data_IF_833462332580
#
_entry.id   IF_833462332580
#
_cell.length_a   1.000
_cell.length_b   1.000
_cell.length_c   1.000
_cell.angle_alpha   90.00
_cell.angle_beta   90.00
_cell.angle_gamma   90.00
#
_symmetry.space_group_name_H-M   'P 1'
#
loop_
_entity.id
_entity.type
_entity.pdbx_description
1 polymer ?
#
# COMPACT_ATOMS: atom_id res chain seq x y z
N UNK A 1 0.92 0.73 -11.21
CA UNK A 1 2.28 1.42 -10.79
C UNK A 1 2.10 2.15 -9.64
N UNK A 2 3.26 2.78 -8.58
CA UNK A 2 2.86 3.31 -7.09
C UNK A 2 2.82 4.64 -7.82
N UNK A 3 1.90 5.40 -7.13
CA UNK A 3 1.22 6.84 -6.62
C UNK A 3 1.75 7.09 -5.90
N UNK A 4 2.95 8.13 -5.75
CA UNK A 4 3.63 9.33 -5.05
C UNK A 4 2.57 9.82 -4.01
N UNK A 5 2.86 9.93 -2.95
CA UNK A 5 1.81 10.50 -1.94
C UNK A 5 1.73 12.25 -2.16
N UNK A 6 0.78 12.54 -2.36
CA UNK A 6 0.51 14.02 -2.49
C UNK A 6 1.13 14.72 -1.68
N UNK A 7 2.03 16.16 -2.24
CA UNK A 7 2.66 16.86 -1.01
C UNK A 7 1.97 17.25 0.35
N UNK A 8 1.12 17.56 0.20
CA UNK A 8 0.15 17.71 1.63
C UNK A 8 0.82 16.50 2.55
N UNK A 9 0.88 15.51 1.98
CA UNK A 9 0.87 14.52 3.09
C UNK A 9 2.56 14.05 3.17
N UNK A 10 2.82 14.33 4.76
CA UNK A 10 4.78 14.04 4.97
C UNK A 10 4.52 13.27 5.93
N UNK A 11 5.68 12.79 5.89
CA UNK A 11 7.02 11.56 6.65
C UNK A 11 7.75 12.48 7.46
N UNK A 12 7.51 12.29 9.20
CA UNK A 12 8.59 13.25 10.32
C UNK A 12 9.34 11.62 10.44
N UNK A 13 10.55 11.98 10.67
CA UNK A 13 11.85 11.41 11.31
C UNK A 13 12.61 12.00 12.34
N UNK A 14 12.05 11.72 13.99
CA UNK A 14 12.62 12.71 15.04
C UNK A 14 11.68 13.95 15.00
N UNK A 15 10.78 14.18 14.77
CA UNK A 15 9.40 14.93 14.38
C UNK A 15 10.20 16.12 13.59
N UNK A 16 11.03 16.26 12.70
CA UNK A 16 11.41 16.53 11.34
C UNK A 16 11.02 16.21 10.22
N UNK A 17 10.27 17.05 9.41
CA UNK A 17 9.90 16.62 8.23
C UNK A 17 11.22 15.87 7.05
N UNK A 18 10.84 14.96 6.88
CA UNK A 18 11.43 14.54 6.00
C UNK A 18 10.88 13.88 4.66
N UNK A 19 11.28 13.95 3.12
CA UNK A 19 10.66 13.60 2.07
C UNK A 19 11.37 12.47 1.89
N UNK A 20 11.10 11.43 1.66
CA UNK A 20 11.27 10.03 1.67
C UNK A 20 10.97 10.01 -0.33
N UNK A 21 12.25 9.12 -0.82
CA UNK A 21 12.35 8.72 -2.47
C UNK A 21 10.70 8.04 -2.41
N UNK A 22 10.98 7.49 -3.87
CA UNK A 22 9.40 7.08 -4.01
C UNK A 22 9.69 5.43 -3.80
N UNK A 23 10.76 4.78 -4.34
CA UNK A 23 10.74 3.40 -3.67
C UNK A 23 10.28 3.14 -2.11
N UNK A 24 11.15 3.76 -1.49
CA UNK A 24 11.04 4.15 0.41
C UNK A 24 9.50 4.76 0.56
N UNK A 25 8.86 5.70 0.14
CA UNK A 25 7.65 5.54 0.38
C UNK A 25 6.57 4.98 0.19
N UNK A 26 6.77 4.18 -0.97
CA UNK A 26 5.37 3.15 -1.66
C UNK A 26 5.76 1.93 -0.45
N UNK A 27 7.09 1.49 0.10
CA UNK A 27 6.86 0.62 1.30
C UNK A 27 6.41 1.41 2.50
N UNK A 28 6.78 2.41 2.70
CA UNK A 28 6.23 2.77 3.95
C UNK A 28 5.06 3.28 4.14
N UNK A 29 4.18 3.36 2.74
CA UNK A 29 2.45 3.42 2.54
C UNK A 29 2.05 1.85 3.11
N UNK A 30 3.04 1.19 3.22
CA UNK A 30 2.34 -0.38 3.20
C UNK A 30 2.23 -0.28 5.10
N UNK A 31 2.97 -0.07 5.63
CA UNK A 31 2.84 -0.10 7.10
C UNK A 31 2.37 1.24 7.80
N UNK A 32 2.12 2.29 7.02
CA UNK A 32 1.33 3.95 7.32
C UNK A 32 -0.17 2.98 7.19
N UNK A 33 -0.72 2.34 6.39
CA UNK A 33 -1.99 1.59 5.96
C UNK A 33 -2.46 1.00 7.48
N UNK A 34 -1.21 0.07 8.28
CA UNK A 34 -1.03 -0.96 9.16
C UNK A 34 -1.08 -0.49 10.71
N UNK A 35 -0.92 1.03 10.37
CA UNK A 35 -0.58 1.65 11.71
C UNK A 35 -1.19 1.26 13.29
N UNK A 36 -2.52 1.02 12.83
CA UNK A 36 -3.71 0.94 13.93
C UNK A 36 -4.23 -0.57 14.03
N UNK A 37 -3.14 -1.29 13.46
CA UNK A 37 -3.97 -2.75 13.44
C UNK A 37 -2.92 -3.71 14.34
N UNK A 38 -2.97 -4.76 15.27
CA UNK A 38 -2.51 -5.49 16.04
C UNK A 38 -0.82 -6.08 15.29
N UNK A 39 -0.75 -6.12 14.27
CA UNK A 39 0.80 -6.37 13.83
C UNK A 39 2.01 -5.22 14.35
N UNK A 40 1.36 -4.04 14.07
CA UNK A 40 2.57 -3.06 14.48
C UNK A 40 2.55 -2.78 15.88
N UNK A 41 1.84 -3.44 17.10
CA UNK A 41 2.53 -4.18 18.01
C UNK A 41 3.17 -5.56 18.30
N UNK A 42 3.43 -5.97 17.75
CA UNK A 42 4.39 -7.34 17.17
C UNK A 42 5.68 -6.91 16.95
N UNK A 43 7.06 -7.09 18.00
CA UNK A 43 7.82 -6.89 18.07
C UNK A 43 8.95 -7.05 16.66
N UNK A 44 8.61 -8.77 16.36
CA UNK A 44 8.56 -9.72 15.01
C UNK A 44 8.20 -8.77 13.63
N UNK A 45 6.89 -8.37 13.86
CA UNK A 45 6.52 -7.66 12.28
C UNK A 45 7.30 -6.24 12.48
N UNK A 46 7.66 -5.38 13.16
CA UNK A 46 8.08 -4.38 13.02
C UNK A 46 9.76 -4.29 12.88
N UNK A 47 10.47 -5.25 13.27
CA UNK A 47 11.95 -5.92 13.25
C UNK A 47 11.79 -6.24 11.47
N UNK A 48 11.18 -7.07 10.92
CA UNK A 48 10.96 -7.11 9.40
C UNK A 48 10.54 -6.10 8.82
N UNK A 49 9.54 -5.54 8.80
CA UNK A 49 9.62 -3.99 8.51
C UNK A 49 10.81 -3.31 8.05
N UNK A 50 11.35 -3.50 9.13
CA UNK A 50 12.63 -2.07 9.56
C UNK A 50 13.54 -2.73 8.29
N UNK A 51 13.97 -4.02 8.95
CA UNK A 51 15.08 -4.43 7.92
C UNK A 51 14.74 -4.35 6.17
N UNK A 52 13.74 -4.72 5.79
CA UNK A 52 13.05 -4.79 4.18
C UNK A 52 12.86 -3.15 4.00
N UNK A 53 12.16 -2.52 4.94
CA UNK A 53 12.40 -0.96 4.29
C UNK A 53 13.63 -0.62 4.19
N UNK A 54 14.75 -1.26 5.05
CA UNK A 54 15.93 -0.30 4.59
C UNK A 54 16.72 -0.68 3.42
N UNK A 55 16.18 -1.92 3.14
CA UNK A 55 16.81 -2.41 1.50
C UNK A 55 16.24 -1.53 0.36
N UNK A 56 15.18 -0.96 0.46
CA UNK A 56 14.90 -0.37 -0.59
C UNK A 56 15.69 1.07 -0.34
N UNK A 57 15.73 1.75 0.97
CA UNK A 57 16.12 2.82 0.74
C UNK A 57 17.68 3.39 0.22
N UNK A 58 17.33 4.97 -0.04
CA UNK A 58 18.68 5.23 -0.66
C UNK A 58 20.27 5.20 0.41
N UNK A 59 21.01 5.40 -0.03
CA UNK A 59 22.14 5.46 1.40
C UNK A 59 22.00 6.68 2.63
N UNK A 60 21.84 7.60 1.54
CA UNK A 60 21.22 9.12 2.42
C UNK A 60 20.35 9.04 3.48
N UNK A 61 18.34 8.34 3.52
CA UNK A 61 17.71 8.22 3.83
C UNK A 61 17.90 6.38 5.01
N UNK A 62 18.94 5.87 4.29
CA UNK A 62 19.72 4.71 5.38
C UNK A 62 20.67 4.71 6.45
N UNK A 63 21.08 6.11 6.36
CA UNK A 63 22.00 6.88 6.76
C UNK A 63 21.27 7.50 8.23
N UNK A 64 20.26 8.13 7.98
CA UNK A 64 19.07 9.25 9.12
C UNK A 64 18.43 8.34 9.85
N UNK A 65 17.69 7.27 9.13
CA UNK A 65 16.65 6.77 9.48
C UNK A 65 17.48 5.07 10.09
N UNK A 66 17.51 5.68 11.12
CA UNK A 66 18.18 4.80 11.87
C UNK A 66 17.13 3.43 12.93
N UNK A 67 16.35 4.13 13.04
CA UNK A 67 15.53 3.66 14.45
C UNK A 67 14.11 3.79 13.93
N UNK A 68 12.98 3.07 13.59
CA UNK A 68 11.77 2.72 13.40
C UNK A 68 10.76 3.73 14.18
N UNK A 69 11.19 3.47 16.06
CA UNK A 69 10.31 4.20 17.14
C UNK A 69 10.31 6.31 16.97
N UNK A 70 11.70 6.38 15.75
CA UNK A 70 11.77 7.54 15.65
C UNK A 70 10.75 8.43 14.39
N UNK A 71 10.71 6.94 13.68
CA UNK A 71 9.54 7.56 12.60
C UNK A 71 8.09 7.52 12.67
N UNK A 72 7.43 8.52 12.22
CA UNK A 72 6.26 8.89 12.36
C UNK A 72 5.46 9.26 11.07
N UNK A 73 4.35 7.74 11.40
CA UNK A 73 3.90 7.79 10.14
C UNK A 73 2.10 7.91 9.85
N UNK A 74 2.26 8.60 10.66
CA UNK A 74 0.46 9.64 11.27
C UNK A 74 -0.29 10.19 10.29
N UNK A 75 0.44 11.25 9.36
CA UNK A 75 0.08 11.72 8.35
C UNK A 75 -0.44 10.99 7.29
N UNK A 76 0.43 9.84 6.96
CA UNK A 76 0.22 8.98 6.03
C UNK A 76 -0.89 8.21 6.33
N UNK A 77 -0.83 7.56 7.48
CA UNK A 77 -2.20 6.65 7.76
C UNK A 77 -3.50 7.46 7.82
N UNK A 78 -3.37 8.58 8.01
CA UNK A 78 -4.84 9.70 8.08
C UNK A 78 -4.90 9.75 6.50
N UNK A 79 -4.31 10.17 6.02
CA UNK A 79 -4.61 10.19 4.46
C UNK A 79 -4.96 8.87 3.95
N UNK A 80 -4.57 8.08 4.17
CA UNK A 80 -5.52 6.23 3.88
C UNK A 80 -6.42 5.91 4.70
N UNK A 81 -6.67 6.39 5.61
CA UNK A 81 -7.78 6.44 6.55
C UNK A 81 -9.33 7.26 5.79
N UNK A 82 -8.79 9.26 5.35
CA UNK A 82 -9.73 9.84 4.53
C UNK A 82 -9.66 8.75 3.39
N UNK A 83 -9.04 8.40 2.38
CA UNK A 83 -9.02 7.65 1.24
C UNK A 83 -10.47 6.77 1.29
N UNK A 84 -10.21 6.13 2.16
CA UNK A 84 -11.16 5.37 2.83
C UNK A 84 -12.51 5.10 2.72
N UNK A 85 -12.99 6.25 3.33
CA UNK A 85 -14.02 7.21 4.13
C UNK A 85 -14.66 7.56 2.45
N UNK A 86 -13.94 7.90 1.65
CA UNK A 86 -13.73 8.95 0.37
C UNK A 86 -14.59 7.81 -0.75
N UNK A 87 -13.90 6.54 -0.23
CA UNK A 87 -14.46 5.43 -1.19
C UNK A 87 -15.73 5.06 -0.89
N UNK A 88 -15.95 4.69 0.61
CA UNK A 88 -17.11 4.36 1.43
C UNK A 88 -18.18 5.35 0.82
N UNK A 89 -17.72 6.42 1.15
CA UNK A 89 -19.15 7.25 0.18
C UNK A 89 -19.32 7.88 -0.65
N UNK A 90 -18.49 6.98 -1.50
CA UNK A 90 -18.61 7.29 -3.33
C UNK A 90 -20.08 6.88 -3.76
N UNK A 91 -20.62 8.02 -4.60
CA UNK A 91 -21.86 7.55 -5.20
C UNK A 91 -22.30 6.32 -6.11
N UNK A 92 -23.58 5.71 -6.14
CA UNK A 92 -23.88 4.48 -7.23
C UNK A 92 -23.37 4.88 -8.73
N UNK A 93 -23.74 5.90 -8.79
CA UNK A 93 -23.10 6.17 -10.55
C UNK A 93 -21.64 6.00 -10.30
N UNK A 94 -20.92 6.52 -9.51
CA UNK A 94 -19.04 6.24 -9.23
C UNK A 94 -18.98 4.67 -9.47
N UNK A 95 -20.01 3.98 -8.52
CA UNK A 95 -19.51 2.69 -7.96
C UNK A 95 -20.18 1.86 -9.25
N UNK A 96 -21.10 2.26 -10.08
CA UNK A 96 -21.50 1.49 -11.13
C UNK A 96 -20.27 1.66 -12.41
N UNK A 97 -19.43 3.06 -11.94
CA UNK A 97 -18.28 2.68 -13.37
C UNK A 97 -17.09 2.17 -13.27
N UNK A 98 -16.99 2.06 -11.84
CA UNK A 98 -16.26 1.27 -11.21
C UNK A 98 -16.39 -0.23 -11.75
N UNK A 99 -17.79 -0.91 -11.30
CA UNK A 99 -18.27 -1.87 -11.90
C UNK A 99 -18.01 -2.17 -13.35
N UNK A 100 -18.85 -1.83 -13.87
CA UNK A 100 -18.35 -1.95 -15.43
C UNK A 100 -16.81 -2.59 -16.13
N UNK A 101 -16.48 -1.42 -15.60
CA UNK A 101 -14.79 -1.26 -16.03
C UNK A 101 -13.88 -2.69 -15.40
N UNK A 102 -14.77 -3.41 -14.23
CA UNK A 102 -14.10 -4.83 -13.60
C UNK A 102 -14.71 -5.80 -14.49
N UNK A 103 -15.84 -5.40 -14.84
CA UNK A 103 -16.50 -6.96 -15.61
C UNK A 103 -15.70 -6.96 -17.23
N UNK A 104 -15.46 -5.98 -17.51
CA UNK A 104 -14.70 -5.48 -18.87
C UNK A 104 -13.16 -6.21 -19.10
N UNK A 105 -12.82 -6.07 -17.81
CA UNK A 105 -11.48 -6.63 -17.17
C UNK A 105 -11.55 -8.26 -17.15
N UNK A 106 -12.68 -8.84 -16.34
CA UNK A 106 -13.30 -10.26 -16.57
C UNK A 106 -13.46 -10.70 -17.48
N UNK A 107 -14.15 -10.14 -18.59
CA UNK A 107 -14.60 -10.42 -19.41
C UNK A 107 -13.38 -10.98 -20.70
N UNK A 108 -12.71 -10.15 -20.38
CA UNK A 108 -10.51 -10.43 -21.27
C UNK A 108 -10.27 -11.19 -20.54
N UNK A 109 -9.56 -11.11 -19.06
CA UNK A 109 -8.86 -11.92 -18.34
C UNK A 109 -9.60 -12.81 -17.40
N UNK A 110 -10.28 -12.70 -17.38
CA UNK A 110 -11.00 -13.88 -15.93
C UNK A 110 -11.38 -15.01 -16.82
N UNK A 111 -10.87 -15.68 -17.84
CA UNK A 111 -11.79 -16.96 -18.75
C UNK A 111 -10.47 -17.76 -19.22
N UNK A 112 -10.00 -18.92 -19.26
CA UNK A 112 -9.45 -19.15 -19.94
C UNK A 112 -10.01 -20.70 -21.04
N UNK A 113 -9.07 -21.12 -22.15
CA UNK A 113 -10.30 -22.50 -22.58
C UNK A 113 -9.44 -23.75 -22.24
N UNK A 114 -10.04 -24.52 -22.40
CA UNK A 114 -9.14 -26.01 -21.75
C UNK A 114 -9.95 -26.59 -22.46
N UNK A 115 -9.57 -27.78 -23.59
CA UNK A 115 -10.19 -28.75 -24.15
C UNK A 115 -11.59 -28.41 -25.32
N UNK A 116 -11.63 -27.02 -25.39
CA UNK A 116 -12.66 -26.16 -26.48
C UNK A 116 -13.46 -25.62 -25.31
N UNK A 117 -13.51 -25.87 -24.00
CA UNK A 117 -14.49 -25.01 -23.33
C UNK A 117 -13.91 -23.95 -22.46
N UNK A 118 -14.96 -23.08 -22.10
CA UNK A 118 -14.45 -21.78 -20.96
C UNK A 118 -14.77 -22.17 -20.02
N UNK A 119 -13.36 -22.15 -19.47
CA UNK A 119 -13.36 -22.06 -17.90
C UNK A 119 -13.15 -20.40 -17.34
N UNK A 120 -13.40 -20.31 -15.75
CA UNK A 120 -13.53 -19.08 -15.19
C UNK A 120 -12.10 -19.28 -14.74
N UNK A 121 -11.36 -18.61 -14.58
CA UNK A 121 -9.94 -18.19 -13.79
C UNK A 121 -9.93 -17.99 -12.11
N UNK A 122 -9.54 -18.32 -11.10
CA UNK A 122 -10.06 -18.31 -10.05
C UNK A 122 -9.78 -16.71 -9.32
N UNK A 123 -8.15 -16.60 -9.53
CA UNK A 123 -7.22 -15.71 -9.62
C UNK A 123 -6.59 -15.30 -10.24
N UNK A 124 -7.29 -14.45 -11.87
CA UNK A 124 -6.00 -13.57 -12.56
C UNK A 124 -5.42 -12.40 -12.67
N UNK A 125 -5.59 -11.76 -11.49
CA UNK A 125 -4.55 -10.88 -10.87
C UNK A 125 -3.52 -11.16 -10.35
N UNK A 126 -2.38 -10.66 -9.92
CA UNK A 126 -0.98 -10.78 -9.87
C UNK A 126 -1.38 -10.06 -8.01
N UNK A 127 -1.52 -10.36 -6.86
CA UNK A 127 -1.50 -9.68 -5.66
C UNK A 127 -0.36 -8.68 -5.38
N UNK A 128 -1.16 -7.19 -5.60
CA UNK A 128 0.17 -5.94 -5.20
C UNK A 128 1.05 -6.56 -4.17
N UNK A 129 1.96 -5.62 -4.40
CA UNK A 129 2.83 -5.66 -3.23
C UNK A 129 2.48 -5.22 -1.89
N UNK A 130 3.16 -5.52 -0.91
CA UNK A 130 2.80 -5.65 0.61
C UNK A 130 3.01 -6.12 1.30
N UNK A 131 3.10 -6.02 2.73
CA UNK A 131 3.78 -6.60 4.11
C UNK A 131 2.94 -8.09 3.99
N UNK A 132 3.97 -9.13 4.76
CA UNK A 132 3.45 -10.02 4.57
C UNK A 132 2.68 -10.25 6.06
N UNK A 133 1.95 -11.46 5.99
CA UNK A 133 0.73 -10.72 7.35
C UNK A 133 0.66 -12.54 8.03
N UNK A 134 1.73 -13.10 7.71
CA UNK A 134 1.38 -14.74 8.10
C UNK A 134 2.19 -15.06 9.50
#
# INVERSE_FOLDING_TARGET
PYEPLPSSVKFYYHNKEYKLSQETEEVATFYARMLEHDYTTKSVFNNNFFHDWREVMTESERAKITDLFKCNFKEMHTYFVQKNEERKAMTKEEKKKIKEKNDEIQKEFGFCTIDGHKEKIGNFKIEPPGLFRG
#
